data_IF_869248654580
#
_entry.id   IF_869248654580
#
_cell.length_a   1.000
_cell.length_b   1.000
_cell.length_c   1.000
_cell.angle_alpha   90.00
_cell.angle_beta   90.00
_cell.angle_gamma   90.00
#
_symmetry.space_group_name_H-M   'P 1'
#
loop_
_entity.id
_entity.type
_entity.pdbx_description
1 polymer ?
#
# COMPACT_ATOMS: atom_id res chain seq x y z
N UNK A 1 5.81 19.97 8.28
CA UNK A 1 5.89 18.80 8.51
C UNK A 1 4.61 18.27 9.08
N UNK A 2 3.88 17.10 7.95
CA UNK A 2 2.75 16.10 9.23
C UNK A 2 4.06 15.62 10.11
N UNK A 3 4.73 15.91 11.24
CA UNK A 3 4.84 14.98 12.42
C UNK A 3 4.23 13.88 12.70
N UNK A 4 3.75 12.71 12.06
CA UNK A 4 3.77 11.40 13.07
C UNK A 4 3.48 11.42 14.69
N UNK A 5 2.19 11.63 14.84
CA UNK A 5 2.69 11.50 16.21
C UNK A 5 1.61 10.24 16.85
N UNK A 6 2.12 9.45 17.95
CA UNK A 6 1.96 8.11 17.73
C UNK A 6 1.11 8.03 18.50
N UNK A 7 -0.16 7.42 18.31
CA UNK A 7 -1.84 7.37 18.50
C UNK A 7 -0.79 6.65 20.26
N UNK A 8 -1.60 6.87 21.20
CA UNK A 8 -1.78 6.05 22.65
C UNK A 8 -2.52 4.87 22.37
N UNK A 9 -1.76 3.52 22.38
CA UNK A 9 -2.56 2.25 22.62
C UNK A 9 -2.25 1.72 23.38
N UNK A 10 -3.55 1.25 24.18
CA UNK A 10 -3.10 0.28 25.36
C UNK A 10 -2.73 -0.95 25.48
N UNK A 11 -1.35 -1.25 26.15
CA UNK A 11 -1.01 -2.39 25.85
C UNK A 11 0.17 -2.55 24.72
N UNK A 12 0.47 -1.01 23.89
CA UNK A 12 1.03 -1.27 23.09
C UNK A 12 2.46 0.17 23.48
N UNK A 13 3.41 0.43 23.01
CA UNK A 13 4.66 1.20 23.17
C UNK A 13 4.57 1.51 21.68
N UNK A 14 5.07 2.50 21.56
CA UNK A 14 5.51 3.11 19.96
C UNK A 14 7.18 2.99 20.70
N UNK A 15 7.77 2.44 19.88
CA UNK A 15 9.21 3.17 19.26
C UNK A 15 9.57 3.67 18.58
N UNK A 16 9.92 5.04 18.72
CA UNK A 16 10.43 6.58 17.68
C UNK A 16 11.49 5.47 16.96
N UNK A 17 12.84 5.05 17.91
CA UNK A 17 14.21 4.78 16.93
C UNK A 17 13.73 3.79 15.78
N UNK A 18 12.62 2.34 15.93
CA UNK A 18 12.68 1.71 15.05
C UNK A 18 11.41 1.80 14.29
N UNK A 19 10.30 2.99 14.40
CA UNK A 19 8.82 3.20 14.12
C UNK A 19 8.04 2.72 14.18
N UNK A 20 8.04 1.51 15.28
CA UNK A 20 7.07 0.46 15.04
C UNK A 20 6.35 0.42 16.19
N UNK A 21 4.74 0.00 16.34
CA UNK A 21 4.47 -0.55 17.35
C UNK A 21 4.75 -1.85 18.33
N UNK A 22 4.96 -2.02 19.68
CA UNK A 22 5.10 -3.35 19.95
C UNK A 22 4.74 -3.53 21.34
N UNK A 23 4.67 -5.00 21.88
CA UNK A 23 4.00 -4.96 23.08
C UNK A 23 5.59 -5.06 24.15
N UNK A 24 6.35 -5.44 23.61
CA UNK A 24 7.98 -5.93 23.84
C UNK A 24 9.10 -5.14 23.39
N UNK A 25 9.57 -3.59 24.23
CA UNK A 25 10.75 -3.35 23.14
C UNK A 25 11.85 -4.20 23.44
N UNK A 26 12.03 -5.26 24.50
CA UNK A 26 13.17 -5.97 24.12
C UNK A 26 13.35 -6.62 22.56
N UNK A 27 12.47 -7.11 22.14
CA UNK A 27 12.22 -7.85 20.89
C UNK A 27 12.49 -6.94 19.90
N UNK A 28 12.75 -5.48 20.00
CA UNK A 28 12.84 -4.24 19.29
C UNK A 28 14.66 -4.89 18.63
N UNK A 29 15.49 -5.27 19.15
CA UNK A 29 17.35 -5.47 19.40
C UNK A 29 17.21 -6.55 18.60
N UNK A 30 16.73 -7.01 18.15
CA UNK A 30 16.50 -8.30 17.09
C UNK A 30 15.97 -7.54 15.84
N UNK A 31 15.61 -6.75 15.25
CA UNK A 31 14.78 -6.21 14.17
C UNK A 31 16.37 -6.43 13.24
N UNK A 32 15.88 -6.57 12.11
CA UNK A 32 17.31 -5.96 10.78
C UNK A 32 16.43 -4.79 10.49
N UNK A 33 17.70 -3.97 10.27
CA UNK A 33 17.67 -2.95 9.59
C UNK A 33 17.24 -2.54 8.61
N UNK A 34 16.47 -1.68 7.60
CA UNK A 34 16.31 -1.68 6.52
C UNK A 34 17.06 -1.48 5.38
N UNK A 35 17.19 -1.90 4.20
CA UNK A 35 18.08 -2.03 3.35
C UNK A 35 19.27 -3.60 3.75
N UNK A 36 18.88 -4.71 4.65
CA UNK A 36 19.39 -5.67 4.47
C UNK A 36 19.28 -6.49 3.29
N UNK A 37 20.22 -7.10 2.28
CA UNK A 37 19.90 -7.75 1.35
C UNK A 37 18.54 -8.86 1.23
N UNK A 38 17.91 -8.53 0.18
CA UNK A 38 16.54 -9.53 0.01
C UNK A 38 16.95 -10.41 -0.57
N UNK A 39 17.34 -11.96 0.03
CA UNK A 39 16.77 -13.08 -1.12
C UNK A 39 15.45 -12.94 -1.51
N UNK A 40 15.77 -14.33 -2.96
CA UNK A 40 14.65 -13.79 -3.82
C UNK A 40 13.09 -13.80 -3.31
N UNK A 41 12.68 -12.92 -3.08
CA UNK A 41 11.13 -12.09 -2.99
C UNK A 41 10.15 -12.93 -3.55
N UNK A 42 10.14 -13.67 -4.90
CA UNK A 42 9.21 -13.98 -5.56
C UNK A 42 8.73 -15.23 -5.04
N UNK A 43 9.14 -16.06 -4.24
CA UNK A 43 8.88 -17.32 -3.11
C UNK A 43 7.76 -17.14 -2.28
N UNK A 44 7.71 -15.53 -1.83
CA UNK A 44 6.49 -15.52 -0.82
C UNK A 44 5.20 -15.15 -1.48
N UNK A 45 4.95 -14.94 -2.52
CA UNK A 45 3.50 -14.29 -3.32
C UNK A 45 2.82 -15.13 -3.95
N UNK A 46 3.26 -16.93 -3.89
CA UNK A 46 2.81 -18.20 -4.57
C UNK A 46 2.22 -19.32 -3.43
N UNK A 47 2.16 -19.16 -2.66
CA UNK A 47 1.55 -20.56 -1.30
C UNK A 47 0.52 -20.50 -1.80
N UNK A 48 -0.35 -21.39 -1.41
CA UNK A 48 -1.19 -22.20 -1.08
C UNK A 48 -2.19 -21.76 0.31
N UNK A 49 -1.16 -21.14 0.99
CA UNK A 49 -1.40 -20.88 2.16
C UNK A 49 -1.82 -19.19 2.20
N UNK A 50 -1.67 -18.62 1.09
CA UNK A 50 -2.51 -17.29 0.66
C UNK A 50 -4.10 -17.22 0.89
N UNK A 51 -4.55 -18.57 0.38
CA UNK A 51 -5.97 -19.11 -0.06
C UNK A 51 -6.72 -19.41 0.92
N UNK A 52 -5.82 -19.67 2.27
CA UNK A 52 -6.42 -20.04 3.65
C UNK A 52 -6.89 -18.65 4.37
N UNK A 53 -5.95 -17.99 4.48
CA UNK A 53 -6.42 -16.61 5.14
C UNK A 53 -7.16 -16.06 3.94
N UNK A 54 -7.65 -16.39 2.77
CA UNK A 54 -8.52 -15.45 2.04
C UNK A 54 -9.79 -16.45 2.07
N UNK A 55 -10.08 -17.38 3.27
CA UNK A 55 -11.61 -18.06 3.54
C UNK A 55 -11.86 -17.41 4.86
N UNK A 56 -11.29 -16.90 5.78
CA UNK A 56 -11.52 -16.26 6.73
C UNK A 56 -11.81 -14.74 6.88
N UNK A 57 -10.95 -14.16 6.22
CA UNK A 57 -11.25 -12.82 6.05
C UNK A 57 -12.82 -12.26 5.62
N UNK A 58 -13.36 -13.32 4.78
CA UNK A 58 -14.80 -12.81 3.75
C UNK A 58 -15.65 -13.34 4.78
N UNK A 59 -15.87 -13.89 5.92
CA UNK A 59 -16.54 -15.03 6.59
C UNK A 59 -16.36 -14.10 8.26
N UNK A 60 -15.26 -12.82 7.98
CA UNK A 60 -15.88 -12.16 9.49
C UNK A 60 -16.61 -11.37 9.40
N UNK A 61 -18.32 -11.79 10.53
CA UNK A 61 -19.29 -11.46 10.28
C UNK A 61 -18.62 -9.95 10.83
N UNK A 62 -19.50 -9.14 10.16
CA UNK A 62 -19.58 -7.51 10.53
C UNK A 62 -19.58 -7.67 11.94
N UNK A 63 -20.58 -8.62 13.03
CA UNK A 63 -20.41 -8.57 14.32
C UNK A 63 -19.23 -8.41 14.80
N UNK A 64 -18.09 -9.17 14.07
CA UNK A 64 -16.96 -9.12 15.32
C UNK A 64 -16.24 -7.50 14.89
N UNK A 65 -16.28 -6.55 14.29
CA UNK A 65 -15.87 -5.37 14.64
C UNK A 65 -16.77 -4.55 16.04
N UNK A 66 -17.62 -5.30 16.17
CA UNK A 66 -18.01 -4.83 17.67
C UNK A 66 -17.61 -5.33 18.66
N UNK A 67 -16.60 -6.25 18.72
CA UNK A 67 -15.29 -6.92 19.57
C UNK A 67 -13.91 -5.99 20.17
N UNK A 68 -13.87 -5.93 21.21
CA UNK A 68 -12.30 -5.41 22.12
C UNK A 68 -11.14 -6.02 20.51
N UNK A 69 -10.05 -5.01 20.24
CA UNK A 69 -9.62 -4.69 19.26
C UNK A 69 -8.46 -6.29 19.40
N UNK A 70 -8.16 -6.33 20.82
CA UNK A 70 -7.37 -7.70 20.98
C UNK A 70 -8.15 -9.11 21.04
N UNK A 71 -9.74 -8.93 20.95
CA UNK A 71 -10.49 -10.33 20.86
C UNK A 71 -10.82 -10.44 19.64
N UNK A 72 -10.51 -9.39 18.66
CA UNK A 72 -10.94 -9.60 17.31
C UNK A 72 -9.22 -10.02 16.86
N UNK A 73 -8.72 -9.71 16.89
CA UNK A 73 -7.18 -9.75 16.24
C UNK A 73 -6.72 -11.46 16.78
N UNK A 74 -7.57 -11.81 18.11
CA UNK A 74 -7.62 -13.29 18.26
C UNK A 74 -8.23 -13.89 17.59
N UNK A 75 -9.37 -13.71 17.18
CA UNK A 75 -10.31 -14.64 16.57
C UNK A 75 -9.54 -14.28 14.75
N UNK A 76 -9.25 -13.19 14.40
CA UNK A 76 -8.35 -13.16 12.95
C UNK A 76 -7.74 -13.72 12.91
N UNK A 77 -6.81 -14.24 13.88
CA UNK A 77 -5.29 -15.02 13.66
C UNK A 77 -5.75 -16.43 13.71
N UNK A 78 -6.43 -16.59 15.08
CA UNK A 78 -6.75 -18.13 15.56
C UNK A 78 -5.90 -19.15 15.07
N UNK A 79 -6.24 -19.43 13.78
CA UNK A 79 -6.22 -20.98 13.04
C UNK A 79 -4.57 -20.57 12.09
N UNK A 80 -3.76 -19.43 12.23
CA UNK A 80 -2.85 -18.70 11.35
C UNK A 80 -1.74 -18.82 11.99
N UNK A 81 -0.66 -19.74 11.81
CA UNK A 81 0.58 -20.44 12.25
C UNK A 81 1.69 -19.11 12.30
N UNK A 82 1.51 -18.46 10.94
CA UNK A 82 2.74 -18.14 10.36
C UNK A 82 2.12 -16.34 10.54
N UNK A 83 3.34 -15.12 10.69
CA UNK A 83 3.44 -13.53 10.36
C UNK A 83 2.50 -13.66 8.80
N UNK A 84 2.99 -13.99 7.89
CA UNK A 84 2.77 -13.84 6.88
C UNK A 84 1.44 -13.91 6.06
N UNK A 85 0.57 -15.09 7.32
CA UNK A 85 -0.33 -15.31 7.23
C UNK A 85 -1.64 -14.54 8.06
N UNK A 86 -0.70 -13.96 8.99
CA UNK A 86 -1.58 -13.31 10.22
C UNK A 86 -1.92 -11.55 9.61
N UNK A 87 -0.46 -11.32 8.81
CA UNK A 87 -0.39 -10.44 8.50
C UNK A 87 -1.48 -10.53 6.86
N UNK A 88 -1.17 -11.25 6.21
CA UNK A 88 -2.36 -11.30 4.88
C UNK A 88 -3.72 -11.02 5.44
N UNK A 89 -4.20 -11.54 6.64
CA UNK A 89 -5.46 -11.72 7.30
C UNK A 89 -5.79 -10.48 7.63
N UNK A 90 -5.06 -9.39 8.36
CA UNK A 90 -5.49 -8.11 8.55
C UNK A 90 -5.09 -7.16 7.50
N UNK A 91 -4.61 -7.67 6.49
CA UNK A 91 -4.40 -6.61 4.89
C UNK A 91 -5.82 -6.74 4.58
N UNK A 92 -6.33 -8.26 4.58
CA UNK A 92 -7.72 -8.39 3.93
C UNK A 92 -8.92 -7.87 4.56
N UNK A 93 -8.74 -7.89 5.54
CA UNK A 93 -9.81 -7.35 6.62
C UNK A 93 -10.08 -5.97 6.18
N UNK A 94 -8.85 -5.50 6.41
CA UNK A 94 -8.54 -3.79 6.60
C UNK A 94 -8.67 -3.60 5.28
N UNK A 95 -8.75 -4.06 4.25
CA UNK A 95 -8.98 -3.45 2.66
C UNK A 95 -10.17 -3.28 2.33
N UNK A 96 -11.21 -4.61 2.72
CA UNK A 96 -12.39 -4.48 2.23
C UNK A 96 -13.68 -3.99 3.12
N UNK A 97 -12.78 -3.04 4.27
CA UNK A 97 -14.13 -2.72 5.03
C UNK A 97 -14.63 -1.20 4.83
N UNK A 98 -15.77 -1.25 5.06
CA UNK A 98 -16.49 -0.33 4.22
C UNK A 98 -16.66 1.27 4.31
N UNK A 99 -15.26 1.69 4.95
CA UNK A 99 -15.31 3.04 5.06
C UNK A 99 -15.95 4.35 5.37
N UNK A 100 -16.18 4.52 3.75
CA UNK A 100 -17.14 5.58 3.37
C UNK A 100 -18.69 5.51 3.87
N UNK A 101 -18.71 4.23 4.06
CA UNK A 101 -20.35 3.97 4.66
C UNK A 101 -20.90 3.97 5.93
N UNK A 102 -19.54 3.71 6.95
CA UNK A 102 -19.53 3.73 8.50
C UNK A 102 -19.94 4.60 9.25
N UNK A 103 -21.36 4.49 9.69
CA UNK A 103 -21.75 6.03 10.59
C UNK A 103 -21.55 5.76 11.88
N UNK A 104 -21.20 7.00 12.49
CA UNK A 104 -21.42 6.87 14.07
C UNK A 104 -22.29 6.71 14.73
N UNK A 105 -22.58 5.45 15.65
CA UNK A 105 -23.86 5.16 16.34
C UNK A 105 -23.51 5.44 17.89
N UNK A 106 -24.20 6.43 18.27
CA UNK A 106 -24.11 6.68 20.15
C UNK A 106 -24.07 5.65 20.66
N UNK A 107 -24.07 4.18 20.30
CA UNK A 107 -23.63 2.87 21.46
C UNK A 107 -22.15 3.01 20.96
N UNK A 108 -21.50 2.89 20.33
CA UNK A 108 -20.15 2.22 19.81
C UNK A 108 -19.08 3.60 20.61
N UNK A 109 -19.44 4.28 21.71
CA UNK A 109 -18.79 4.65 23.10
C UNK A 109 -17.92 3.83 24.26
N UNK A 110 -17.22 2.99 23.44
CA UNK A 110 -15.73 2.82 24.18
C UNK A 110 -15.20 1.46 23.49
N UNK A 111 -14.00 1.42 22.73
CA UNK A 111 -12.56 0.41 22.85
C UNK A 111 -13.40 -0.48 22.36
N UNK A 112 -14.04 -0.72 21.21
CA UNK A 112 -13.98 -2.00 20.54
C UNK A 112 -13.62 -1.36 18.55
N UNK A 113 -13.44 -2.60 17.76
CA UNK A 113 -12.91 -2.43 16.39
C UNK A 113 -13.40 -1.42 16.10
N UNK A 114 -14.47 -1.18 15.54
CA UNK A 114 -15.50 -0.08 15.26
C UNK A 114 -14.57 1.21 15.72
N UNK A 115 -14.42 1.31 16.23
CA UNK A 115 -14.09 2.77 16.65
C UNK A 115 -12.50 3.24 16.26
N UNK A 116 -11.69 2.26 16.00
CA UNK A 116 -10.89 2.09 15.08
C UNK A 116 -10.93 2.62 13.83
N UNK A 117 -11.97 1.89 12.83
CA UNK A 117 -12.46 2.21 11.79
C UNK A 117 -13.25 3.76 11.50
N UNK A 118 -13.87 3.83 13.09
CA UNK A 118 -14.37 5.11 12.51
C UNK A 118 -13.84 6.29 12.76
N UNK A 119 -12.09 6.42 13.52
CA UNK A 119 -10.99 7.05 13.06
C UNK A 119 -10.17 7.13 11.85
N UNK A 120 -10.32 6.41 11.54
CA UNK A 120 -10.39 6.35 9.92
C UNK A 120 -11.02 7.28 9.14
N UNK A 121 -12.46 6.99 9.08
CA UNK A 121 -13.21 8.39 8.24
C UNK A 121 -13.18 9.91 9.03
N UNK A 122 -12.48 9.56 10.68
CA UNK A 122 -12.74 11.02 10.92
C UNK A 122 -11.17 11.83 10.61
N UNK A 123 -10.43 10.85 9.76
CA UNK A 123 -9.03 11.18 9.42
C UNK A 123 -7.83 11.53 10.49
N UNK A 124 -8.39 10.88 12.19
CA UNK A 124 -7.44 10.71 13.15
C UNK A 124 -6.88 9.96 12.42
N UNK A 125 -6.99 8.56 12.33
CA UNK A 125 -5.65 7.70 11.79
C UNK A 125 -5.52 7.27 10.18
N UNK A 126 -5.07 7.04 10.13
CA UNK A 126 -3.99 6.47 8.07
C UNK A 126 -4.27 4.79 8.12
N UNK A 127 -4.41 4.48 7.23
CA UNK A 127 -4.55 3.34 6.89
C UNK A 127 -3.40 2.57 7.19
N UNK A 128 -2.06 3.23 6.87
CA UNK A 128 -0.95 2.70 7.13
C UNK A 128 -0.43 2.35 8.59
N UNK A 129 -1.53 3.73 9.44
CA UNK A 129 -0.77 3.76 10.99
C UNK A 129 -1.51 2.38 11.98
N UNK A 130 -3.09 2.18 11.23
CA UNK A 130 -4.02 1.58 11.60
C UNK A 130 -2.97 -0.23 11.46
N UNK A 131 -2.74 -0.13 10.24
CA UNK A 131 -2.40 -1.18 10.07
C UNK A 131 -1.06 -1.58 11.03
N UNK A 132 0.04 -0.84 10.88
CA UNK A 132 0.90 -0.83 11.99
C UNK A 132 0.87 -1.01 13.53
N UNK A 133 -0.30 -0.95 14.01
CA UNK A 133 -1.24 -1.05 15.48
C UNK A 133 -1.09 -2.24 15.09
N UNK A 134 -2.25 -3.25 14.37
CA UNK A 134 -2.88 -4.37 13.96
C UNK A 134 -1.12 -5.15 14.16
N UNK A 135 -0.74 -4.80 13.42
CA UNK A 135 0.70 -6.05 13.31
C UNK A 135 1.44 -6.25 14.71
N UNK A 136 1.60 -4.70 15.33
CA UNK A 136 2.64 -4.41 16.53
C UNK A 136 1.44 -5.07 17.74
N UNK A 137 0.41 -5.58 17.59
CA UNK A 137 -0.52 -6.19 18.65
C UNK A 137 -0.49 -7.64 18.80
N UNK A 138 0.01 -8.67 17.48
CA UNK A 138 0.55 -9.93 17.02
C UNK A 138 1.93 -10.27 16.80
N UNK A 139 2.20 -9.20 17.39
CA UNK A 139 4.14 -9.67 17.40
C UNK A 139 4.71 -9.47 15.67
N UNK A 140 4.19 -8.87 15.11
CA UNK A 140 4.66 -8.43 13.38
C UNK A 140 5.29 -7.18 13.35
N UNK A 141 6.34 -7.16 13.26
CA UNK A 141 7.17 -5.80 13.28
C UNK A 141 6.49 -5.17 12.01
N UNK A 142 6.20 -3.61 12.11
CA UNK A 142 5.73 -3.33 11.21
C UNK A 142 5.80 -1.46 11.28
N UNK A 143 6.66 -1.01 10.22
CA UNK A 143 6.97 0.35 10.26
C UNK A 143 6.33 1.03 8.98
N UNK A 144 6.02 2.30 9.85
CA UNK A 144 4.85 3.53 8.79
C UNK A 144 6.02 4.37 8.04
N UNK A 145 6.12 4.25 6.81
CA UNK A 145 7.16 4.77 5.80
C UNK A 145 6.25 5.78 5.68
N UNK A 146 6.92 7.22 5.39
CA UNK A 146 6.42 8.20 4.85
C UNK A 146 6.91 9.30 3.49
N UNK A 147 6.55 9.37 3.01
CA UNK A 147 6.88 9.69 1.64
C UNK A 147 6.34 10.56 0.51
N UNK A 148 6.64 10.44 -0.98
CA UNK A 148 5.77 10.69 -2.21
C UNK A 148 5.02 10.08 -2.75
N UNK A 149 3.97 10.19 -3.58
CA UNK A 149 3.26 9.49 -4.19
C UNK A 149 2.78 9.74 -5.76
N UNK A 150 2.86 8.70 -6.80
CA UNK A 150 2.20 9.66 -7.92
C UNK A 150 1.15 8.91 -7.73
N UNK A 151 0.26 9.20 -7.00
CA UNK A 151 -1.36 8.98 -6.78
C UNK A 151 -2.39 9.16 -8.03
N UNK A 152 -3.28 9.37 -7.52
CA UNK A 152 -4.56 10.28 -8.26
C UNK A 152 -4.23 11.67 -8.46
N UNK A 153 -4.15 12.03 -7.68
CA UNK A 153 -3.85 13.83 -7.39
C UNK A 153 -2.69 14.21 -8.28
N UNK A 154 -1.59 13.08 -8.79
CA UNK A 154 -0.58 13.52 -9.65
C UNK A 154 -0.97 13.38 -11.08
N UNK A 155 -0.32 14.53 -11.99
CA UNK A 155 -0.40 14.85 -12.68
C UNK A 155 0.94 14.65 -13.92
N UNK A 156 1.09 14.19 -14.63
CA UNK A 156 2.83 13.23 -15.57
C UNK A 156 3.42 14.27 -15.77
N UNK A 157 4.31 14.52 -15.17
CA UNK A 157 5.74 15.81 -15.26
C UNK A 157 5.78 17.03 -14.32
N UNK A 158 4.37 17.39 -13.67
CA UNK A 158 4.18 17.91 -12.59
C UNK A 158 4.96 17.81 -11.53
N UNK A 159 5.58 19.02 -10.60
CA UNK A 159 6.34 18.89 -9.36
C UNK A 159 5.55 18.41 -8.62
N UNK A 160 6.40 17.50 -7.65
CA UNK A 160 5.82 16.74 -6.57
C UNK A 160 6.06 17.80 -5.43
N UNK A 161 4.90 18.46 -4.68
CA UNK A 161 4.67 18.94 -3.82
C UNK A 161 3.91 17.98 -2.29
N UNK A 162 3.56 19.39 -1.57
CA UNK A 162 2.82 17.93 -0.39
C UNK A 162 1.56 17.87 -0.28
N UNK A 163 0.72 18.24 -1.22
CA UNK A 163 -0.41 17.23 -1.44
C UNK A 163 -0.02 16.03 -2.09
N UNK A 164 1.16 15.89 -2.79
CA UNK A 164 1.45 14.33 -3.03
C UNK A 164 2.24 13.32 -2.08
N UNK A 165 1.85 13.76 -0.31
CA UNK A 165 2.78 13.08 1.05
C UNK A 165 1.54 12.10 0.83
N UNK A 166 2.39 11.00 1.32
CA UNK A 166 1.13 9.42 1.99
C UNK A 166 2.26 9.13 2.65
N UNK A 167 1.38 7.79 3.37
CA UNK A 167 2.14 6.98 4.36
C UNK A 167 1.76 5.60 3.63
N UNK A 168 2.55 4.62 3.85
CA UNK A 168 2.46 2.63 3.52
C UNK A 168 3.34 2.37 4.94
N UNK A 169 3.69 0.96 4.64
CA UNK A 169 4.06 0.01 5.24
C UNK A 169 5.06 -0.47 5.09
N UNK A 170 6.31 -0.94 5.82
CA UNK A 170 7.46 -2.00 5.59
C UNK A 170 6.92 -3.29 6.37
N UNK A 171 6.40 -4.13 6.42
CA UNK A 171 6.30 -5.28 7.09
C UNK A 171 7.40 -6.30 7.06
N UNK A 172 8.12 -7.11 8.67
CA UNK A 172 9.46 -8.08 8.30
C UNK A 172 8.55 -9.02 8.68
N UNK A 173 8.76 -10.02 7.18
CA UNK A 173 8.20 -11.67 7.10
C UNK A 173 9.03 -11.83 6.64
N UNK A 174 9.75 -13.75 7.68
CA UNK A 174 10.49 -14.15 7.72
C UNK A 174 12.07 -13.38 7.93
N UNK A 175 12.15 -12.59 8.54
CA UNK A 175 13.13 -11.59 8.33
C UNK A 175 13.60 -10.65 7.25
N UNK A 176 12.70 -10.76 6.03
CA UNK A 176 12.66 -9.91 5.18
C UNK A 176 11.59 -8.83 5.51
N UNK A 177 11.78 -7.15 5.10
CA UNK A 177 11.08 -6.32 4.57
C UNK A 177 10.31 -5.91 3.47
N UNK A 178 9.20 -6.06 3.45
CA UNK A 178 8.04 -6.52 2.33
C UNK A 178 7.39 -4.81 2.53
N UNK A 179 7.37 -4.38 1.24
CA UNK A 179 6.36 -3.37 1.14
C UNK A 179 4.09 -3.60 1.39
N UNK A 180 3.64 -2.69 1.67
CA UNK A 180 2.71 -2.67 1.96
C UNK A 180 1.87 -1.49 1.69
N UNK A 181 0.80 -1.44 0.55
CA UNK A 181 0.00 -0.40 1.04
C UNK A 181 -1.46 -0.77 1.26
N UNK A 182 -1.81 -0.71 2.57
CA UNK A 182 -3.43 -1.19 2.61
C UNK A 182 -4.59 0.21 1.82
N UNK A 183 -3.71 1.29 1.64
CA UNK A 183 -4.82 2.64 1.23
C UNK A 183 -4.59 2.38 -0.40
N UNK A 184 -4.05 1.74 -1.04
CA UNK A 184 -4.31 1.59 -2.18
C UNK A 184 -4.92 0.16 -3.16
N UNK A 185 -4.44 -0.45 -1.35
CA UNK A 185 -4.90 -1.70 -2.03
C UNK A 185 -6.58 -1.94 -1.70
N UNK A 186 -7.18 -0.90 -0.61
CA UNK A 186 -8.98 -0.64 -0.57
C UNK A 186 -9.42 -0.31 -2.13
N UNK A 187 -10.51 -1.26 -2.26
CA UNK A 187 -10.68 -0.87 -3.72
C UNK A 187 -12.16 -1.03 -3.47
N UNK A 188 -12.57 0.22 -4.10
CA UNK A 188 -14.68 0.33 -3.88
C UNK A 188 -14.89 -0.30 -5.33
N UNK A 189 -15.48 -1.01 -5.67
CA UNK A 189 -16.41 -1.76 -6.83
C UNK A 189 -17.64 -1.43 -6.70
N UNK A 190 -18.16 -0.32 -7.91
CA UNK A 190 -19.43 0.14 -8.24
C UNK A 190 -20.03 -1.39 -8.52
N UNK A 191 -21.07 -1.90 -8.01
CA UNK A 191 -22.10 -2.62 -8.51
C UNK A 191 -22.80 -2.53 -9.71
N UNK A 192 -23.11 -3.42 -10.45
CA UNK A 192 -24.06 -3.56 -11.44
C UNK A 192 -25.36 -2.59 -11.44
N UNK A 193 -25.93 -2.70 -10.58
CA UNK A 193 -26.38 -1.55 -9.98
C UNK A 193 -26.10 -0.19 -9.26
N UNK A 194 -26.48 1.11 -9.19
CA UNK A 194 -26.19 1.97 -8.62
C UNK A 194 -26.08 2.11 -7.12
N UNK A 195 -26.73 0.69 -6.63
CA UNK A 195 -27.12 1.22 -5.27
C UNK A 195 -26.16 -0.07 -4.34
N UNK A 196 -25.35 -1.31 -4.97
CA UNK A 196 -24.88 -1.68 -4.60
C UNK A 196 -23.43 -1.87 -4.51
N UNK A 197 -22.71 -0.86 -3.07
CA UNK A 197 -21.67 -0.99 -3.12
C UNK A 197 -20.51 -1.90 -3.02
N UNK A 198 -19.71 -3.00 -3.55
CA UNK A 198 -19.12 -4.08 -3.43
C UNK A 198 -17.34 -3.57 -3.00
N UNK A 199 -17.03 -3.78 -1.60
CA UNK A 199 -15.55 -3.91 -1.14
C UNK A 199 -14.39 -4.90 -1.57
N UNK A 200 -13.91 -4.39 -2.75
CA UNK A 200 -12.71 -5.35 -2.72
C UNK A 200 -10.99 -4.93 -2.56
N UNK A 201 -10.27 -5.92 -2.51
CA UNK A 201 -8.94 -5.79 -2.13
C UNK A 201 -8.15 -6.45 -3.38
N UNK A 202 -6.77 -5.52 -3.70
CA UNK A 202 -5.69 -5.23 -4.50
C UNK A 202 -4.58 -6.20 -3.90
N UNK A 203 -4.68 -7.34 -4.65
CA UNK A 203 -3.18 -7.94 -4.00
C UNK A 203 -1.81 -7.47 -4.45
N UNK A 204 -1.84 -6.56 -5.18
CA UNK A 204 -0.79 -5.90 -6.25
C UNK A 204 0.02 -5.45 -4.81
N UNK A 205 -0.63 -4.60 -3.93
CA UNK A 205 0.04 -3.78 -2.86
C UNK A 205 0.23 -4.01 -1.49
N UNK A 206 -0.26 -5.67 -1.43
CA UNK A 206 0.21 -6.62 -0.51
C UNK A 206 1.51 -6.95 -0.87
N UNK A 207 2.87 -6.91 0.26
CA UNK A 207 3.97 -7.30 -0.23
C UNK A 207 4.79 -7.14 -1.82
N UNK A 208 4.49 -5.87 -1.99
CA UNK A 208 4.96 -5.13 -3.31
C UNK A 208 6.70 -5.55 -3.19
N UNK A 209 6.83 -6.07 -4.80
CA UNK A 209 8.36 -5.68 -4.60
C UNK A 209 8.92 -4.22 -4.92
N UNK A 210 9.76 -3.94 -4.34
CA UNK A 210 10.39 -2.86 -4.51
C UNK A 210 10.70 -2.37 -5.68
N UNK A 211 11.29 -3.20 -6.80
CA UNK A 211 11.28 -2.42 -8.23
C UNK A 211 10.22 -2.01 -8.60
N UNK A 212 9.31 -2.50 -8.30
CA UNK A 212 7.76 -2.07 -8.75
C UNK A 212 7.01 -0.98 -7.88
N UNK A 213 7.61 -1.38 -6.94
CA UNK A 213 6.62 -0.41 -5.59
C UNK A 213 7.08 1.36 -6.07
N UNK A 214 8.92 1.27 -6.20
CA UNK A 214 9.20 2.70 -6.27
C UNK A 214 8.64 3.41 -7.57
N UNK A 215 8.16 2.42 -8.71
CA UNK A 215 7.56 3.56 -9.81
C UNK A 215 6.05 4.73 -9.16
N UNK A 216 5.76 4.45 -8.32
CA UNK A 216 4.88 5.04 -7.36
C UNK A 216 4.76 5.93 -6.13
N UNK A 217 5.86 5.18 -5.31
CA UNK A 217 6.31 5.61 -4.06
C UNK A 217 7.32 5.63 -3.87
N UNK A 218 7.87 6.83 -3.40
CA UNK A 218 9.26 7.16 -2.86
C UNK A 218 9.42 7.44 -1.68
N UNK A 219 10.28 6.88 -1.09
CA UNK A 219 10.09 7.12 0.83
C UNK A 219 11.07 9.00 1.11
N UNK A 220 10.57 9.22 1.84
CA UNK A 220 11.69 10.38 2.61
C UNK A 220 12.83 9.91 3.33
N UNK A 221 12.86 8.51 3.81
CA UNK A 221 14.37 7.67 4.09
C UNK A 221 14.69 6.77 3.22
N UNK A 222 15.95 7.20 2.37
CA UNK A 222 16.32 5.97 1.18
C UNK A 222 16.41 4.77 1.36
N UNK A 223 16.77 4.67 2.83
CA UNK A 223 16.87 3.36 3.37
C UNK A 223 15.63 2.09 3.37
N UNK A 224 13.95 2.62 3.24
CA UNK A 224 13.01 2.31 2.99
C UNK A 224 12.69 1.58 1.76
N UNK A 225 13.73 2.27 0.54
CA UNK A 225 13.05 1.90 -0.50
C UNK A 225 13.21 0.48 -0.64
N UNK A 226 14.12 -0.58 -0.39
CA UNK A 226 14.25 -1.84 0.26
C UNK A 226 14.98 -2.13 -1.47
N UNK A 227 15.75 -1.00 -2.03
CA UNK A 227 16.32 -1.73 -3.53
C UNK A 227 17.64 -1.86 -3.55
N UNK A 228 18.25 -2.61 -3.73
CA UNK A 228 19.67 -2.90 -4.06
C UNK A 228 20.44 -1.75 -4.52
N UNK A 229 19.97 -0.98 -5.48
CA UNK A 229 20.49 0.34 -5.72
C UNK A 229 19.50 1.41 -5.70
N UNK A 230 20.00 2.12 -4.95
CA UNK A 230 19.31 3.72 -4.42
C UNK A 230 18.87 4.58 -5.86
N UNK A 231 17.92 4.59 -5.84
CA UNK A 231 16.81 5.89 -6.48
C UNK A 231 16.89 6.79 -6.28
N UNK A 232 17.24 7.86 -7.05
CA UNK A 232 17.11 9.31 -6.68
C UNK A 232 15.87 9.73 -7.22
N UNK A 233 15.48 11.20 -6.17
CA UNK A 233 14.50 11.80 -6.80
C UNK A 233 14.50 12.46 -7.63
N UNK A 234 15.35 12.37 -8.40
CA UNK A 234 15.73 13.02 -9.67
C UNK A 234 15.25 12.31 -10.67
N UNK A 235 15.57 10.83 -10.53
CA UNK A 235 15.29 9.76 -11.45
C UNK A 235 13.53 9.16 -11.33
N UNK A 236 13.17 9.33 -9.97
CA UNK A 236 11.64 9.13 -9.29
C UNK A 236 10.71 9.97 -10.16
N UNK A 237 11.15 11.51 -10.06
CA UNK A 237 10.47 12.45 -11.29
C UNK A 237 10.24 12.19 -12.68
N UNK A 238 11.20 11.49 -13.10
CA UNK A 238 11.66 11.75 -14.86
C UNK A 238 11.37 10.60 -15.12
N UNK A 239 11.00 9.53 -14.35
CA UNK A 239 10.86 8.17 -14.91
C UNK A 239 8.78 7.83 -15.41
N UNK A 240 9.12 7.14 -16.08
CA UNK A 240 7.45 6.73 -17.12
C UNK A 240 6.46 6.81 -15.48
N UNK A 241 5.87 6.98 -15.14
CA UNK A 241 4.40 6.82 -14.24
C UNK A 241 3.82 5.84 -14.78
N UNK A 242 4.24 4.48 -14.17
CA UNK A 242 4.15 3.20 -14.05
C UNK A 242 2.78 2.91 -13.34
N UNK A 243 1.69 2.04 -13.47
CA UNK A 243 0.86 1.52 -12.18
C UNK A 243 0.82 0.27 -12.69
N UNK A 244 0.47 -0.66 -11.54
CA UNK A 244 0.05 -1.98 -11.32
C UNK A 244 -0.71 -2.53 -12.64
N UNK A 245 -1.57 -2.01 -13.24
CA UNK A 245 -1.98 -3.02 -14.26
C UNK A 245 -0.82 -3.28 -15.32
N UNK A 246 0.42 -2.01 -15.46
CA UNK A 246 1.83 -2.70 -16.27
C UNK A 246 2.43 -3.82 -15.50
N UNK A 247 2.36 -4.14 -14.40
CA UNK A 247 3.27 -5.29 -13.79
C UNK A 247 2.89 -6.10 -13.80
N UNK A 248 1.55 -6.14 -14.12
CA UNK A 248 0.11 -7.71 -14.18
C UNK A 248 0.06 -8.29 -15.09
N UNK A 249 0.26 -7.03 -16.45
CA UNK A 249 0.75 -7.78 -17.71
C UNK A 249 1.54 -8.11 -18.08
N UNK A 250 2.81 -7.95 -17.15
CA UNK A 250 4.24 -8.39 -17.35
C UNK A 250 4.83 -7.30 -18.25
N UNK A 251 3.97 -6.27 -18.33
CA UNK A 251 4.85 -5.50 -19.33
C UNK A 251 6.59 -4.75 -19.06
N UNK A 252 7.70 -4.90 -19.97
CA UNK A 252 8.64 -4.50 -19.30
C UNK A 252 9.02 -3.16 -20.86
N UNK A 253 9.66 -2.32 -20.63
CA UNK A 253 10.44 -1.22 -21.13
C UNK A 253 11.14 -1.81 -21.32
N UNK A 254 11.77 -1.55 -22.94
CA UNK A 254 12.73 -2.15 -23.75
C UNK A 254 13.68 -1.04 -23.71
N UNK A 255 13.52 0.38 -23.44
CA UNK A 255 14.31 1.41 -23.35
C UNK A 255 14.41 2.51 -22.27
N UNK A 256 14.97 3.01 -21.86
CA UNK A 256 14.80 3.95 -20.49
C UNK A 256 13.51 5.09 -21.06
N UNK A 257 12.42 4.69 -20.00
CA UNK A 257 11.31 6.12 -20.55
C UNK A 257 10.88 7.17 -19.25
N UNK A 258 11.19 8.29 -20.10
CA UNK A 258 10.68 9.23 -19.35
C UNK A 258 9.35 9.50 -19.51
N UNK A 259 8.97 10.45 -17.98
CA UNK A 259 7.42 10.79 -18.02
C UNK A 259 7.11 11.85 -19.50
N UNK A 260 8.24 12.92 -19.36
CA UNK A 260 8.08 14.10 -20.47
C UNK A 260 9.51 13.56 -21.50
N UNK A 261 8.76 13.72 -22.74
CA UNK A 261 9.50 13.31 -24.06
C UNK A 261 9.36 14.54 -24.97
N UNK A 262 10.69 14.74 -25.50
CA UNK A 262 11.30 15.95 -25.97
C UNK A 262 11.38 15.59 -27.56
N UNK A 263 10.78 15.88 -28.54
CA UNK A 263 10.82 15.67 -29.77
C UNK A 263 11.40 17.04 -30.56
N UNK A 264 12.42 16.24 -31.33
CA UNK A 264 12.53 17.67 -32.27
C UNK A 264 12.03 17.68 -33.63
N UNK A 265 11.29 16.52 -34.18
CA UNK A 265 10.47 16.60 -35.07
C UNK A 265 8.99 16.28 -35.22
N UNK A 266 8.70 16.37 -33.72
CA UNK A 266 7.84 15.75 -33.74
C UNK A 266 7.08 14.32 -33.47
N UNK A 267 8.29 13.41 -33.95
CA UNK A 267 8.07 11.93 -33.88
C UNK A 267 8.90 11.16 -32.66
N UNK A 268 8.20 10.54 -32.15
CA UNK A 268 8.32 9.66 -30.89
C UNK A 268 8.40 8.09 -30.28
N UNK A 269 9.10 7.38 -31.13
CA UNK A 269 8.74 5.96 -30.52
C UNK A 269 8.49 5.41 -29.11
N UNK A 270 7.45 5.14 -28.44
CA UNK A 270 7.49 4.49 -27.36
C UNK A 270 7.36 3.00 -27.37
N UNK A 271 8.15 1.77 -27.05
CA UNK A 271 8.37 0.57 -27.03
C UNK A 271 8.49 0.24 -25.88
N UNK A 272 7.58 -0.84 -25.74
CA UNK A 272 7.32 -1.58 -24.57
C UNK A 272 7.40 -3.36 -24.82
N UNK A 273 7.62 -4.22 -24.31
CA UNK A 273 7.54 -5.78 -24.09
C UNK A 273 6.49 -6.15 -23.47
N UNK A 274 5.73 -7.30 -24.05
CA UNK A 274 4.72 -8.00 -23.86
C UNK A 274 4.69 -9.02 -23.60
N UNK A 275 4.17 -10.43 -22.88
CA UNK A 275 4.58 -11.66 -22.76
C UNK A 275 3.54 -12.03 -23.75
N UNK A 276 4.41 -12.34 -24.84
CA UNK A 276 3.78 -13.54 -26.15
C UNK A 276 2.77 -14.19 -25.77
N UNK A 277 2.29 -14.76 -24.75
CA UNK A 277 1.54 -15.81 -24.65
C UNK A 277 0.22 -15.03 -23.87
N UNK A 278 0.17 -14.02 -23.46
CA UNK A 278 -0.71 -13.31 -23.15
C UNK A 278 -1.28 -11.99 -23.73
N UNK A 279 -0.18 -11.63 -24.56
CA UNK A 279 -0.64 -10.59 -25.49
C UNK A 279 -2.31 -10.60 -26.61
N UNK A 280 -1.79 -11.60 -27.20
CA UNK A 280 -2.75 -11.94 -28.30
C UNK A 280 -4.49 -11.79 -27.89
N UNK A 281 -4.79 -11.07 -26.73
CA UNK A 281 -5.98 -10.90 -25.91
C UNK A 281 -6.04 -9.46 -25.53
N UNK A 282 -5.28 -8.57 -25.81
CA UNK A 282 -4.78 -7.43 -25.31
C UNK A 282 -5.66 -5.97 -26.07
N UNK A 283 -5.95 -5.31 -25.50
CA UNK A 283 -7.03 -4.17 -26.55
C UNK A 283 -5.60 -3.03 -25.73
N UNK A 284 -5.02 -1.99 -26.38
CA UNK A 284 -4.30 -0.88 -26.14
C UNK A 284 -5.11 0.34 -26.42
N UNK A 285 -5.61 1.02 -25.44
CA UNK A 285 -6.12 2.82 -26.08
C UNK A 285 -4.90 3.43 -25.18
N UNK A 286 -4.83 4.40 -26.63
CA UNK A 286 -3.50 5.84 -26.00
C UNK A 286 -4.25 6.80 -26.28
N UNK A 287 -4.03 7.46 -25.22
CA UNK A 287 -4.17 8.89 -25.30
C UNK A 287 -3.79 9.83 -25.50
N UNK A 288 -3.26 10.34 -26.30
CA UNK A 288 -2.29 11.53 -26.45
C UNK A 288 -3.14 13.42 -25.87
N UNK A 289 -2.23 13.75 -25.17
CA UNK A 289 -2.18 15.11 -24.50
C UNK A 289 -1.49 16.05 -24.90
N UNK A 290 -1.24 16.63 -25.70
CA UNK A 290 -0.30 18.04 -25.94
C UNK A 290 -0.27 18.98 -24.80
N UNK A 291 1.02 18.92 -24.51
CA UNK A 291 1.05 20.18 -23.39
C UNK A 291 1.80 21.82 -24.14
N UNK A 292 1.67 22.74 -23.71
CA UNK A 292 2.35 23.80 -24.73
C UNK A 292 2.52 24.28 -23.30
N UNK A 293 4.14 24.70 -22.95
CA UNK A 293 4.16 25.36 -21.61
C UNK A 293 3.70 26.51 -21.51
N UNK A 294 3.83 27.37 -22.90
CA UNK A 294 3.46 28.67 -22.68
C UNK A 294 1.88 29.32 -22.34
N UNK A 295 1.33 28.52 -22.84
CA UNK A 295 -0.18 28.67 -22.68
C UNK A 295 -0.90 28.31 -21.01
N UNK A 296 -1.01 29.60 -20.82
CA UNK A 296 -1.96 29.38 -19.33
C UNK A 296 -3.17 28.59 -19.82
N UNK A 297 -3.60 27.03 -18.91
CA UNK A 297 -4.31 26.53 -19.28
C UNK A 297 -5.78 27.31 -18.85
N UNK A 298 -6.65 27.68 -20.09
CA UNK A 298 -7.65 28.23 -20.55
C UNK A 298 -8.78 26.56 -20.52
N UNK A 299 -9.58 26.58 -18.98
CA UNK A 299 -10.28 25.02 -18.81
C UNK A 299 -11.20 25.73 -19.98
N UNK A 300 -11.55 24.75 -20.66
CA UNK A 300 -13.21 24.42 -21.24
C UNK A 300 -13.38 22.78 -20.82
#
# INVERSE_FOLDING_TARGET
>A
MFTFEPAHIRGLEYSRPHRVYTNDLSKLRKIPGPGQKSGNKSVIRRSEVIYKANRFANSVDQTLNKMPLKLFLEALTKDLESDLTKTRAIYRWLTIQPIRTIKKTKSEVDKNTAEYLLRLVENRLTYAQLFSILCGMIDVPCVVISGFTKGSSYQVGEKLTKKHKAEWNAVLINEIWCLVDTFWGACEIVGKSTTELKYSYDDYYFLTDPEQFIYTHFPDVSQWQLLDKSFSMRKFRKQACLKQRFFELGMKFLADTLCCVETKDGDVSLVFGLNRHRSKQQIFQSYVKAFEPDKKAQHE
#
